data_IF_504325814552
#
_entry.id   IF_504325814552
#
_cell.length_a   1.000
_cell.length_b   1.000
_cell.length_c   1.000
_cell.angle_alpha   90.00
_cell.angle_beta   90.00
_cell.angle_gamma   90.00
#
_symmetry.space_group_name_H-M   'P 1'
#
loop_
_entity.id
_entity.type
_entity.pdbx_description
1 polymer ?
#
# COMPACT_ATOMS: atom_id res chain seq x y z
N UNK A 1 18.37 -0.32 -1.61
CA UNK A 1 17.44 -1.34 -2.57
C UNK A 1 16.44 -2.09 -2.10
N UNK A 2 15.22 -2.64 -2.23
CA UNK A 2 14.21 -2.95 -2.08
C UNK A 2 13.99 -4.37 -2.38
N UNK A 3 13.01 -5.36 -0.92
CA UNK A 3 12.30 -6.06 -1.93
C UNK A 3 10.91 -6.17 -2.18
N UNK A 4 10.35 -5.93 -3.07
CA UNK A 4 9.04 -5.28 -4.05
C UNK A 4 8.45 -7.21 -3.89
N UNK A 5 7.44 -6.39 -2.71
CA UNK A 5 5.82 -7.92 -2.76
C UNK A 5 4.74 -7.42 -3.89
N UNK A 6 4.44 -8.57 -4.61
CA UNK A 6 3.72 -8.10 -5.39
C UNK A 6 2.56 -9.08 -5.64
N UNK A 7 1.42 -9.56 -4.71
CA UNK A 7 0.21 -10.37 -4.55
C UNK A 7 -0.08 -10.50 -6.00
N UNK A 8 -1.09 -11.33 -6.37
CA UNK A 8 -1.66 -11.57 -7.90
C UNK A 8 -2.64 -12.69 -7.77
N UNK A 9 -3.64 -12.64 -8.22
CA UNK A 9 -4.58 -12.99 -8.71
C UNK A 9 -4.94 -12.86 -10.00
N UNK A 10 -4.79 -14.27 -10.96
CA UNK A 10 -5.12 -14.41 -12.48
C UNK A 10 -5.52 -12.88 -13.37
N UNK A 11 -4.81 -12.60 -12.72
CA UNK A 11 -4.22 -10.84 -13.40
C UNK A 11 -2.84 -10.49 -14.52
N UNK A 12 -2.78 -11.38 -15.02
CA UNK A 12 -1.60 -11.59 -16.09
C UNK A 12 -0.97 -10.16 -16.82
N UNK A 13 -2.16 -9.54 -17.34
CA UNK A 13 -2.16 -8.41 -18.18
C UNK A 13 -1.75 -7.03 -17.13
N UNK A 14 -2.12 -7.25 -15.82
CA UNK A 14 -1.35 -6.13 -15.31
C UNK A 14 -0.35 -6.03 -14.63
N UNK A 15 0.02 -7.53 -14.08
CA UNK A 15 1.32 -8.11 -13.92
C UNK A 15 2.48 -7.77 -14.43
N UNK A 16 2.38 -7.50 -15.50
CA UNK A 16 3.34 -7.35 -16.79
C UNK A 16 3.20 -5.87 -16.71
N UNK A 17 2.43 -5.00 -17.05
CA UNK A 17 2.77 -3.82 -16.94
C UNK A 17 3.32 -3.13 -15.68
N UNK A 18 3.15 -3.37 -14.60
CA UNK A 18 4.04 -3.37 -13.21
C UNK A 18 5.57 -4.10 -13.22
N UNK A 19 5.51 -5.23 -13.83
CA UNK A 19 6.86 -5.81 -13.69
C UNK A 19 7.76 -5.15 -14.69
N UNK A 20 7.36 -4.78 -15.97
CA UNK A 20 7.73 -3.85 -17.08
C UNK A 20 8.27 -2.86 -16.91
N UNK A 21 7.04 -1.21 -15.97
CA UNK A 21 7.57 -0.65 -15.39
C UNK A 21 8.34 -0.34 -14.35
N UNK A 22 9.10 -1.37 -13.54
CA UNK A 22 10.08 -1.74 -12.43
C UNK A 22 11.10 -1.78 -13.14
N UNK A 23 11.46 -2.61 -13.72
CA UNK A 23 12.35 -3.12 -15.06
C UNK A 23 12.60 -1.52 -15.37
N UNK A 24 12.10 -0.63 -16.22
CA UNK A 24 12.39 0.56 -16.81
C UNK A 24 12.46 1.28 -16.46
N UNK A 25 11.83 1.79 -15.07
CA UNK A 25 11.97 3.51 -14.32
C UNK A 25 12.25 3.10 -13.09
N UNK A 26 12.78 1.85 -12.41
CA UNK A 26 13.86 1.90 -10.96
C UNK A 26 15.07 2.36 -11.39
N UNK A 27 15.53 3.03 -10.50
CA UNK A 27 17.25 3.40 -11.19
C UNK A 27 17.62 2.17 -10.05
N UNK A 28 17.57 1.52 -8.95
CA UNK A 28 18.25 0.44 -7.96
C UNK A 28 17.85 -0.88 -8.83
N UNK A 29 18.73 -1.59 -8.66
CA UNK A 29 18.27 -3.17 -8.07
C UNK A 29 17.40 -3.56 -7.23
N UNK A 30 16.12 -3.85 -7.58
CA UNK A 30 15.39 -4.20 -6.52
C UNK A 30 14.94 -6.03 -6.60
N UNK A 31 14.93 -6.37 -5.27
CA UNK A 31 14.41 -8.13 -5.12
C UNK A 31 13.04 -8.19 -5.70
N UNK A 32 12.49 -8.67 -6.32
CA UNK A 32 11.16 -8.78 -7.12
C UNK A 32 10.64 -10.17 -6.48
N UNK A 33 9.32 -9.93 -5.71
CA UNK A 33 8.94 -11.74 -5.39
C UNK A 33 7.50 -11.17 -5.45
N UNK A 34 7.11 -12.00 -6.04
CA UNK A 34 4.84 -12.25 -6.65
C UNK A 34 5.22 -13.33 -5.70
N UNK A 35 4.05 -13.45 -5.35
CA UNK A 35 2.76 -14.33 -4.69
C UNK A 35 1.80 -14.69 -5.62
N UNK A 36 1.48 -15.74 -6.36
CA UNK A 36 0.51 -16.15 -7.23
C UNK A 36 -0.40 -16.99 -6.77
N UNK A 37 -1.84 -16.10 -6.66
CA UNK A 37 -3.07 -17.02 -6.62
C UNK A 37 -3.79 -17.64 -7.19
N UNK A 38 -3.51 -18.94 -7.78
CA UNK A 38 -3.94 -19.76 -8.29
C UNK A 38 -3.06 -19.88 -9.67
N UNK A 39 -3.06 -18.72 -10.85
CA UNK A 39 -2.41 -18.54 -12.06
C UNK A 39 -2.73 -19.43 -12.89
N UNK A 40 -3.91 -19.70 -13.16
CA UNK A 40 -4.71 -20.73 -14.13
C UNK A 40 -5.02 -19.75 -15.42
N UNK A 41 -4.70 -18.43 -15.51
CA UNK A 41 -5.03 -17.54 -16.83
C UNK A 41 -3.34 -17.20 -16.89
N UNK A 42 -2.49 -18.13 -16.84
CA UNK A 42 -1.14 -18.17 -16.99
C UNK A 42 0.09 -17.67 -16.31
N UNK A 43 -0.50 -17.00 -15.31
CA UNK A 43 0.28 -15.76 -14.47
C UNK A 43 1.60 -16.81 -14.04
N UNK A 44 1.08 -18.05 -13.38
CA UNK A 44 2.62 -18.95 -12.60
C UNK A 44 3.22 -19.30 -13.83
N UNK A 45 2.83 -19.80 -14.98
CA UNK A 45 4.26 -19.96 -16.02
C UNK A 45 4.52 -18.89 -17.08
N UNK A 46 4.19 -17.61 -16.69
CA UNK A 46 5.00 -16.26 -17.25
C UNK A 46 5.92 -15.81 -16.27
N UNK A 47 5.38 -16.41 -14.69
CA UNK A 47 6.49 -15.49 -14.14
C UNK A 47 7.53 -16.87 -13.66
N UNK A 48 7.15 -17.88 -14.20
CA UNK A 48 8.45 -18.88 -14.00
C UNK A 48 9.59 -18.71 -15.44
N UNK A 49 8.51 -18.34 -16.11
CA UNK A 49 9.52 -18.17 -17.75
C UNK A 49 10.15 -17.16 -17.72
N UNK A 50 9.62 -16.02 -17.06
CA UNK A 50 10.50 -14.64 -16.76
C UNK A 50 11.53 -15.01 -15.85
N UNK A 51 11.78 -15.99 -15.01
CA UNK A 51 12.82 -15.99 -13.83
C UNK A 51 12.84 -15.34 -13.03
N UNK A 52 11.52 -14.98 -12.19
CA UNK A 52 10.76 -13.97 -11.12
C UNK A 52 10.94 -14.66 -10.10
N UNK A 53 11.33 -14.65 -9.12
CA UNK A 53 11.28 -15.20 -7.29
C UNK A 53 9.88 -15.46 -7.42
N UNK A 54 9.06 -16.31 -7.00
CA UNK A 54 7.81 -16.28 -6.67
C UNK A 54 7.82 -17.54 -6.10
N UNK A 55 6.62 -17.24 -4.77
CA UNK A 55 6.10 -18.37 -4.29
C UNK A 55 4.29 -18.35 -5.21
N UNK A 56 3.85 -19.78 -4.57
CA UNK A 56 2.09 -19.68 -5.10
C UNK A 56 0.93 -20.55 -4.42
N UNK A 57 -0.06 -20.47 -4.37
CA UNK A 57 -0.64 -21.13 -3.71
C UNK A 57 -1.83 -21.73 -5.15
N UNK A 58 -2.32 -23.27 -4.67
CA UNK A 58 -3.30 -23.57 -5.77
C UNK A 58 -4.97 -22.88 -6.00
N UNK A 59 -5.15 -21.93 -4.89
CA UNK A 59 -6.53 -21.15 -5.01
C UNK A 59 -6.33 -19.56 -4.24
N UNK A 60 -7.07 -19.01 -4.52
CA UNK A 60 -7.34 -17.19 -3.93
C UNK A 60 -7.52 -17.61 -2.36
N UNK A 61 -5.88 -17.12 -1.66
CA UNK A 61 -5.57 -17.48 -0.24
C UNK A 61 -6.35 -16.23 0.60
N UNK A 62 -6.46 -14.77 -0.30
CA UNK A 62 -6.69 -13.59 -0.26
C UNK A 62 -5.27 -13.08 0.37
N UNK A 63 -5.23 -11.53 0.37
CA UNK A 63 -4.55 -10.36 0.23
C UNK A 63 -3.72 -10.96 1.43
N UNK A 64 -3.98 -11.13 2.74
CA UNK A 64 -3.23 -11.29 4.13
C UNK A 64 -2.04 -11.55 3.85
N UNK A 65 -2.84 -13.13 3.57
CA UNK A 65 -1.31 -14.33 3.63
C UNK A 65 -0.87 -14.42 2.38
N UNK A 66 -0.80 -14.19 0.83
CA UNK A 66 -0.39 -13.30 -0.09
C UNK A 66 1.00 -12.81 0.13
N UNK A 67 0.49 -11.71 0.79
CA UNK A 67 1.90 -10.70 0.75
C UNK A 67 2.36 -10.99 1.91
N UNK A 68 2.27 -11.85 3.25
CA UNK A 68 2.91 -12.38 4.68
C UNK A 68 3.55 -13.85 3.28
N UNK A 69 3.30 -14.29 2.65
CA UNK A 69 4.20 -15.76 2.40
C UNK A 69 5.43 -14.89 1.56
N UNK A 70 5.31 -13.78 0.57
CA UNK A 70 6.01 -12.87 -0.16
C UNK A 70 7.12 -12.13 0.81
N UNK A 71 6.47 -11.76 1.73
CA UNK A 71 7.25 -11.20 2.80
C UNK A 71 8.55 -12.08 3.35
N UNK A 72 8.18 -13.11 3.63
CA UNK A 72 9.05 -14.08 3.80
C UNK A 72 10.44 -14.24 2.99
N UNK A 73 10.15 -14.15 1.65
CA UNK A 73 11.66 -13.96 0.89
C UNK A 73 12.36 -12.94 1.01
N UNK A 74 12.04 -12.01 1.76
CA UNK A 74 12.62 -10.46 1.50
C UNK A 74 13.85 -10.88 2.09
N UNK A 75 14.76 -10.48 1.49
CA UNK A 75 16.42 -10.37 1.71
C UNK A 75 17.15 -8.72 2.19
N UNK A 76 15.99 -7.63 1.61
CA UNK A 76 16.53 -6.19 1.48
C UNK A 76 15.52 -5.80 2.72
N UNK A 77 16.63 -4.84 3.57
CA UNK A 77 16.54 -4.44 4.79
C UNK A 77 15.06 -3.72 4.74
N UNK A 78 14.72 -3.02 4.03
CA UNK A 78 13.21 -2.68 3.07
C UNK A 78 12.01 -3.56 2.68
N UNK A 79 11.01 -3.50 2.87
CA UNK A 79 10.47 -4.23 2.25
C UNK A 79 8.86 -3.60 1.81
N UNK A 80 9.08 -3.34 -0.08
CA UNK A 80 7.93 -2.39 -0.95
C UNK A 80 6.55 -2.81 -0.76
N UNK A 81 5.53 -3.24 -0.33
CA UNK A 81 4.01 -3.88 -0.79
C UNK A 81 3.53 -3.14 -2.17
N UNK A 82 2.98 -3.74 -3.26
CA UNK A 82 2.63 -3.07 -4.56
C UNK A 82 1.81 -4.14 -4.82
N UNK A 83 0.49 -3.62 -5.37
CA UNK A 83 -0.39 -4.18 -6.46
C UNK A 83 0.29 -4.19 -7.49
N UNK A 84 -0.32 -5.30 -8.11
CA UNK A 84 0.02 -6.00 -9.53
C UNK A 84 -1.15 -5.10 -10.23
N UNK A 85 -1.85 -4.43 -9.86
CA UNK A 85 -2.32 -3.15 -11.05
C UNK A 85 -1.85 -1.62 -11.08
N UNK A 86 -0.66 -2.49 -10.97
CA UNK A 86 0.02 -0.08 -11.02
C UNK A 86 1.07 -0.34 -12.15
N UNK A 87 1.52 0.56 -12.23
CA UNK A 87 2.73 1.12 -13.27
C UNK A 87 3.92 2.09 -12.02
N UNK A 88 4.85 2.17 -11.86
CA UNK A 88 5.72 2.87 -11.59
C UNK A 88 6.36 4.03 -12.55
N UNK A 89 6.18 5.60 -11.98
CA UNK A 89 6.75 6.41 -12.77
C UNK A 89 8.76 6.65 -12.78
N UNK A 90 8.92 7.29 -13.59
CA UNK A 90 10.09 7.68 -13.53
C UNK A 90 10.89 7.79 -12.25
N UNK A 91 11.98 7.80 -11.39
CA UNK A 91 12.33 7.78 -10.67
C UNK A 91 11.65 7.59 -9.08
N UNK A 92 10.38 6.79 -9.09
CA UNK A 92 9.30 6.85 -7.90
C UNK A 92 10.14 6.07 -7.04
N UNK A 93 11.62 4.96 -6.97
CA UNK A 93 12.27 4.51 -6.19
C UNK A 93 13.42 5.64 -5.50
N UNK A 94 13.67 6.37 -6.33
CA UNK A 94 14.44 7.28 -6.01
C UNK A 94 14.40 8.37 -5.16
N UNK A 95 12.94 8.79 -5.29
CA UNK A 95 11.86 9.45 -4.30
C UNK A 95 12.54 9.20 -2.66
N UNK A 96 11.35 7.75 -2.70
CA UNK A 96 12.21 6.98 -1.46
C UNK A 96 13.14 6.59 -1.07
N UNK A 97 13.92 6.73 -1.40
CA UNK A 97 15.84 6.37 -1.21
C UNK A 97 15.77 7.69 -0.56
N UNK A 98 15.96 8.85 -1.17
CA UNK A 98 15.91 9.95 -0.47
C UNK A 98 15.07 10.65 0.24
N UNK A 99 13.96 10.15 0.58
CA UNK A 99 13.60 9.93 1.70
C UNK A 99 13.36 9.29 3.34
N UNK A 100 14.03 8.06 2.74
CA UNK A 100 14.75 7.38 4.05
C UNK A 100 16.21 7.57 4.37
N UNK A 101 16.88 8.63 4.08
CA UNK A 101 17.64 9.54 5.10
C UNK A 101 17.61 10.67 5.75
N UNK A 102 16.15 10.77 5.37
CA UNK A 102 15.51 11.66 6.77
C UNK A 102 14.35 11.32 8.05
N UNK A 103 14.44 9.55 7.84
CA UNK A 103 13.71 8.56 8.57
C UNK A 103 14.41 8.48 9.59
N UNK A 104 13.81 8.46 10.99
CA UNK A 104 14.15 7.94 12.02
C UNK A 104 15.23 6.86 12.16
N UNK A 105 16.40 6.62 12.86
CA UNK A 105 17.45 6.02 12.75
C UNK A 105 16.59 4.94 13.50
N UNK A 106 15.75 4.48 14.44
CA UNK A 106 15.00 3.48 14.77
C UNK A 106 14.39 2.61 13.66
N UNK A 107 14.27 2.92 12.55
CA UNK A 107 13.41 2.93 11.21
C UNK A 107 12.36 2.29 11.55
N UNK A 108 11.52 2.94 12.19
CA UNK A 108 9.91 2.86 12.97
C UNK A 108 9.33 3.65 12.35
N UNK A 109 8.67 3.54 11.26
CA UNK A 109 8.20 4.71 9.74
C UNK A 109 7.30 3.91 9.06
N UNK A 110 6.75 4.39 8.38
CA UNK A 110 5.79 3.86 6.57
C UNK A 110 5.54 4.71 6.01
N UNK A 111 6.70 4.52 4.84
CA UNK A 111 6.32 5.49 3.40
C UNK A 111 4.92 5.37 2.41
N UNK A 112 4.80 5.44 2.12
CA UNK A 112 3.75 5.19 0.66
C UNK A 112 4.23 6.42 -0.36
N UNK A 113 4.18 5.30 -1.94
CA UNK A 113 4.41 6.37 -2.95
C UNK A 113 3.08 7.09 -3.24
N UNK A 114 2.63 8.18 -3.85
CA UNK A 114 1.79 8.54 -4.40
C UNK A 114 0.95 8.24 -5.69
N UNK A 115 -0.25 7.85 -5.81
CA UNK A 115 -0.96 7.19 -6.58
C UNK A 115 -1.56 8.30 -7.80
N UNK A 116 -1.66 7.91 -8.77
CA UNK A 116 -2.08 8.42 -9.61
C UNK A 116 -3.11 7.69 -10.32
N UNK A 117 -4.49 8.18 -10.01
CA UNK A 117 -5.63 7.57 -10.06
C UNK A 117 -6.87 8.02 -11.67
N UNK A 118 -7.34 7.24 -12.24
CA UNK A 118 -7.77 7.96 -13.43
C UNK A 118 -9.31 7.50 -12.86
N UNK A 119 -9.93 7.57 -11.91
CA UNK A 119 -11.27 7.91 -11.43
C UNK A 119 -10.85 8.15 -9.95
N UNK A 120 -11.41 9.70 -9.24
CA UNK A 120 -11.37 10.44 -8.39
C UNK A 120 -12.74 9.60 -7.38
N UNK A 121 -11.76 8.71 -6.58
CA UNK A 121 -12.04 7.91 -4.91
C UNK A 121 -12.89 9.06 -3.82
N UNK A 122 -12.04 10.03 -3.95
CA UNK A 122 -12.43 10.95 -2.63
C UNK A 122 -11.19 11.04 -1.93
N UNK A 123 -10.28 10.43 -2.35
CA UNK A 123 -8.52 10.40 -1.32
C UNK A 123 -7.81 10.98 -1.55
N UNK A 124 -7.96 12.07 -0.82
CA UNK A 124 -6.78 13.00 -0.48
C UNK A 124 -5.48 12.95 -1.29
N UNK A 125 -4.98 11.71 -0.86
CA UNK A 125 -3.50 11.28 -0.75
C UNK A 125 -3.55 11.04 -2.47
N UNK A 126 -4.23 11.18 -3.12
CA UNK A 126 -3.68 10.66 -5.04
C UNK A 126 -4.04 11.57 -5.63
N UNK A 127 -3.16 11.57 -6.71
CA UNK A 127 -3.52 12.39 -8.25
C UNK A 127 -4.37 12.19 -9.16
N UNK A 128 -5.64 12.73 -9.49
CA UNK A 128 -6.61 12.69 -10.10
C UNK A 128 -6.12 12.76 -12.06
N UNK A 129 -5.75 11.62 -12.58
CA UNK A 129 -5.58 11.96 -13.70
C UNK A 129 -5.42 10.73 -14.66
N UNK A 130 -6.58 10.75 -15.60
CA UNK A 130 -6.99 9.51 -16.65
C UNK A 130 -5.93 9.19 -17.81
N UNK A 131 -5.02 8.15 -17.45
CA UNK A 131 -4.45 7.83 -18.90
C UNK A 131 -4.88 6.18 -19.31
N UNK A 132 -5.84 6.17 -19.44
CA UNK A 132 -6.55 4.73 -19.09
C UNK A 132 -7.29 4.05 -18.02
N UNK A 133 -8.02 3.60 -18.50
CA UNK A 133 -8.84 3.08 -17.32
C UNK A 133 -8.37 0.89 -17.31
N UNK A 134 -8.24 0.64 -18.19
CA UNK A 134 -7.36 -0.78 -18.31
C UNK A 134 -6.23 -0.61 -19.41
N UNK A 135 -5.36 -2.09 -19.35
CA UNK A 135 -4.59 -2.82 -19.68
C UNK A 135 -4.46 -2.11 -21.60
N UNK A 136 -5.59 -2.31 -22.06
CA UNK A 136 -5.72 -2.08 -23.05
C UNK A 136 -5.43 -0.80 -23.70
N UNK A 137 -6.09 0.12 -22.90
CA UNK A 137 -5.89 1.94 -23.03
C UNK A 137 -4.89 2.38 -22.70
N UNK A 138 -4.19 2.12 -21.86
CA UNK A 138 -3.32 2.49 -21.36
C UNK A 138 -2.00 2.84 -21.84
N UNK A 139 -2.20 4.43 -21.69
CA UNK A 139 -0.99 5.28 -22.49
C UNK A 139 -0.07 5.49 -21.60
N UNK A 140 0.86 4.84 -21.45
CA UNK A 140 2.13 4.93 -20.28
C UNK A 140 3.23 5.69 -20.97
N UNK A 141 3.33 5.92 -22.33
CA UNK A 141 4.12 7.21 -22.85
C UNK A 141 3.38 8.51 -22.20
N UNK A 142 2.33 9.00 -22.57
CA UNK A 142 1.48 10.48 -22.10
C UNK A 142 1.80 9.99 -20.45
N UNK A 143 1.65 9.21 -19.60
CA UNK A 143 2.07 8.84 -18.14
C UNK A 143 3.36 9.60 -17.74
N UNK A 144 4.48 8.85 -18.83
CA UNK A 144 5.76 9.06 -17.87
C UNK A 144 6.01 10.72 -18.70
N UNK A 145 6.01 11.26 -19.81
CA UNK A 145 5.71 12.96 -20.00
C UNK A 145 4.87 13.52 -19.38
N UNK A 146 4.15 13.12 -18.41
CA UNK A 146 3.29 14.13 -17.31
C UNK A 146 3.80 14.19 -16.40
N UNK A 147 4.03 12.84 -16.19
CA UNK A 147 4.62 12.60 -14.49
C UNK A 147 5.47 13.76 -13.91
N UNK A 148 6.45 14.36 -14.39
CA UNK A 148 6.95 15.52 -13.54
C UNK A 148 5.99 16.69 -13.16
N UNK A 149 4.93 16.90 -13.80
CA UNK A 149 3.63 17.64 -13.56
C UNK A 149 2.50 17.22 -12.52
N UNK A 150 2.89 16.12 -12.41
CA UNK A 150 2.12 15.54 -11.57
C UNK A 150 2.54 15.61 -10.23
N UNK A 151 3.71 15.55 -9.77
CA UNK A 151 4.44 15.77 -8.41
C UNK A 151 3.77 16.53 -7.62
N UNK A 152 3.16 15.95 -6.37
CA UNK A 152 2.49 16.91 -5.11
C UNK A 152 3.63 17.39 -3.97
N UNK A 153 3.41 17.99 -2.74
CA UNK A 153 4.44 17.91 -1.77
C UNK A 153 3.82 17.04 -1.00
N UNK A 154 4.75 16.63 -0.25
CA UNK A 154 4.72 15.55 0.61
C UNK A 154 3.46 15.63 2.00
N UNK A 155 2.71 14.38 2.17
CA UNK A 155 1.42 14.14 2.92
C UNK A 155 1.23 13.47 4.08
N UNK A 156 0.59 13.46 4.90
CA UNK A 156 0.42 12.25 6.47
C UNK A 156 0.08 11.62 5.99
N UNK A 157 0.15 10.58 6.88
CA UNK A 157 -1.41 9.20 6.44
C UNK A 157 -0.86 8.07 5.76
N UNK A 158 0.69 7.77 5.32
CA UNK A 158 0.77 6.91 4.47
C UNK A 158 -0.03 5.49 5.02
N UNK A 159 -0.59 4.61 4.27
CA UNK A 159 -1.39 3.41 4.35
C UNK A 159 -1.74 2.86 3.27
N UNK A 160 -1.81 2.76 2.14
CA UNK A 160 -2.29 2.14 1.03
C UNK A 160 -0.86 1.96 -0.11
N UNK A 161 -0.66 0.83 -0.96
CA UNK A 161 0.37 0.61 -1.34
C UNK A 161 0.89 1.77 -2.23
N UNK A 162 1.97 1.90 -2.99
CA UNK A 162 3.13 1.49 -2.76
C UNK A 162 3.59 1.57 -1.34
N UNK A 163 4.11 1.19 -0.54
CA UNK A 163 4.36 1.28 1.11
C UNK A 163 5.52 0.48 1.38
N UNK A 164 5.87 1.09 1.70
CA UNK A 164 7.29 0.98 2.20
C UNK A 164 7.57 1.41 4.11
N UNK A 165 8.22 -0.24 4.49
CA UNK A 165 8.36 0.20 5.78
C UNK A 165 9.91 -0.93 5.82
N UNK A 166 10.76 -1.01 7.01
CA UNK A 166 11.88 -1.90 7.30
C UNK A 166 10.94 -3.40 7.87
N UNK A 167 11.72 -4.25 7.25
CA UNK A 167 11.76 -5.42 7.34
C UNK A 167 11.52 -6.05 8.48
N UNK A 168 12.30 -5.63 9.41
CA UNK A 168 12.34 -6.04 10.88
C UNK A 168 11.30 -5.32 11.56
N UNK A 169 10.52 -4.40 10.91
CA UNK A 169 9.55 -3.78 11.97
C UNK A 169 7.93 -4.61 10.92
N UNK A 170 8.23 -5.10 9.41
CA UNK A 170 7.33 -5.86 9.00
C UNK A 170 6.91 -6.68 10.00
N UNK A 171 8.03 -7.28 10.47
CA UNK A 171 7.83 -9.30 10.91
C UNK A 171 7.58 -8.92 12.67
N UNK A 172 8.12 -7.73 13.35
CA UNK A 172 7.67 -7.28 14.65
C UNK A 172 6.56 -6.96 15.00
N UNK A 173 5.45 -6.73 14.51
CA UNK A 173 4.21 -6.45 14.28
C UNK A 173 2.97 -7.52 13.39
N UNK A 174 3.94 -8.76 12.89
CA UNK A 174 3.04 -9.51 12.78
C UNK A 174 3.03 -9.64 10.76
N UNK A 175 3.54 -8.54 10.22
CA UNK A 175 3.02 -8.44 8.69
C UNK A 175 1.26 -8.29 8.83
N UNK A 176 0.58 -8.50 7.57
CA UNK A 176 -1.18 -8.43 7.72
C UNK A 176 -1.94 -9.32 8.02
N UNK A 177 -2.35 -8.81 9.05
CA UNK A 177 -3.40 -9.55 10.06
C UNK A 177 -4.22 -11.02 9.28
N UNK A 178 -4.15 -11.97 9.32
CA UNK A 178 -4.76 -12.69 8.43
C UNK A 178 -5.80 -13.02 8.76
N UNK A 179 -6.53 -12.58 9.69
CA UNK A 179 -8.12 -12.83 10.19
C UNK A 179 -9.40 -11.47 9.43
N UNK A 180 -8.52 -10.37 8.73
CA UNK A 180 -8.45 -9.45 7.81
C UNK A 180 -8.65 -9.94 6.27
N UNK A 181 -8.47 -12.02 5.98
CA UNK A 181 -8.50 -11.93 4.92
C UNK A 181 -9.89 -11.88 4.63
N UNK A 182 -10.52 -11.73 3.01
CA UNK A 182 -9.16 -11.85 1.89
C UNK A 182 -8.62 -10.40 1.65
N UNK A 183 -8.88 -9.36 2.80
CA UNK A 183 -8.25 -8.03 2.65
C UNK A 183 -8.86 -6.66 2.82
N UNK A 184 -10.29 -6.90 3.29
CA UNK A 184 -10.95 -5.41 3.23
C UNK A 184 -10.31 -5.18 5.17
N UNK A 185 -9.94 -3.48 4.94
CA UNK A 185 -9.16 -2.91 5.72
C UNK A 185 -7.75 -3.55 6.67
N UNK A 186 -7.39 -4.43 5.24
CA UNK A 186 -5.81 -4.96 5.98
C UNK A 186 -4.94 -4.19 6.29
N UNK A 187 -4.88 -3.13 5.44
CA UNK A 187 -3.53 -1.84 5.07
C UNK A 187 -3.85 -0.67 6.13
N UNK A 188 -5.38 -0.63 6.66
CA UNK A 188 -5.42 -0.06 7.80
C UNK A 188 -5.22 -0.61 9.00
N UNK A 189 -5.37 -1.74 9.00
CA UNK A 189 -5.04 -2.66 10.30
C UNK A 189 -2.90 -2.70 10.56
N UNK A 190 -2.55 -2.62 9.86
CA UNK A 190 -1.00 -2.86 9.02
C UNK A 190 -0.65 -1.56 9.25
N UNK A 191 -1.26 -0.06 9.45
CA UNK A 191 -0.53 0.98 9.89
C UNK A 191 -1.13 1.11 11.41
N UNK A 192 -2.71 0.77 11.64
CA UNK A 192 -2.68 0.37 13.00
C UNK A 192 -1.65 0.10 14.04
N UNK A 193 -0.86 -1.51 13.82
CA UNK A 193 -0.09 -2.41 14.25
C UNK A 193 1.14 -1.12 14.51
N UNK A 194 1.35 -1.17 13.25
CA UNK A 194 2.85 0.42 13.32
C UNK A 194 2.56 1.37 14.40
N UNK A 195 1.20 2.19 14.61
CA UNK A 195 1.11 2.77 15.28
C UNK A 195 0.93 2.53 17.07
N UNK A 196 0.61 1.15 17.03
CA UNK A 196 0.47 0.78 18.76
C UNK A 196 1.86 0.24 18.93
N UNK A 197 2.41 0.14 17.95
CA UNK A 197 4.13 -0.40 17.94
C UNK A 197 4.92 1.06 18.83
N UNK A 198 5.01 2.15 18.10
CA UNK A 198 5.04 3.42 18.73
C UNK A 198 5.48 4.09 17.25
N UNK A 199 5.23 3.95 16.21
CA UNK A 199 5.46 4.69 15.31
C UNK A 199 4.35 5.77 15.04
N UNK A 200 5.09 7.06 14.65
CA UNK A 200 5.01 8.07 14.41
C UNK A 200 5.00 8.56 13.68
N UNK A 201 5.75 8.38 12.55
CA UNK A 201 5.83 8.73 10.81
C UNK A 201 5.58 8.17 10.24
N UNK A 202 4.50 8.05 9.27
CA UNK A 202 3.89 8.30 8.15
C UNK A 202 3.66 9.32 7.36
N UNK A 203 4.54 8.41 6.28
CA UNK A 203 4.58 10.09 5.02
C UNK A 203 4.37 9.42 3.76
N UNK A 204 3.61 10.07 2.89
CA UNK A 204 3.24 9.94 2.16
C UNK A 204 4.40 10.61 0.71
N UNK A 205 5.11 9.94 0.28
CA UNK A 205 5.96 10.56 -0.74
C UNK A 205 5.44 11.07 -2.09
N UNK A 206 5.54 13.18 -1.90
CA UNK A 206 4.52 13.14 -3.40
C UNK A 206 5.37 13.24 -4.76
N UNK A 207 6.41 13.52 -4.78
CA UNK A 207 7.22 12.61 -6.24
C UNK A 207 7.87 11.25 -6.35
N UNK A 208 7.24 10.06 -5.40
CA UNK A 208 7.47 8.87 -5.67
C UNK A 208 6.01 8.65 -6.51
N UNK A 209 5.83 8.66 -8.12
CA UNK A 209 4.84 8.11 -8.49
C UNK A 209 4.10 6.86 -9.18
N UNK A 210 3.25 6.31 -8.72
CA UNK A 210 2.89 5.44 -9.75
C UNK A 210 1.44 5.34 -9.96
N UNK A 211 1.27 4.98 -11.29
CA UNK A 211 -0.23 4.84 -11.66
C UNK A 211 -1.05 3.64 -11.05
N UNK A 212 -2.40 3.75 -10.63
CA UNK A 212 -3.33 2.94 -9.73
C UNK A 212 -3.96 2.34 -11.17
N UNK A 213 -4.71 1.69 -11.44
CA UNK A 213 -5.97 1.34 -12.20
C UNK A 213 -7.03 1.04 -11.52
N UNK A 214 -7.13 1.03 -10.34
CA UNK A 214 -8.24 0.61 -9.44
C UNK A 214 -9.18 -0.47 -9.82
N UNK A 215 -8.41 -2.01 -10.62
CA UNK A 215 -8.79 -2.77 -10.98
C UNK A 215 -10.00 -3.64 -9.69
N UNK A 216 -11.08 -3.95 -9.85
CA UNK A 216 -12.16 -4.40 -8.80
C UNK A 216 -11.79 -5.89 -8.59
N UNK A 217 -10.47 -6.37 -9.09
CA UNK A 217 -10.70 -8.06 -8.49
C UNK A 217 -11.28 -8.33 -7.02
N UNK A 218 -11.61 -7.16 -6.12
CA UNK A 218 -12.66 -7.73 -5.38
C UNK A 218 -14.31 -7.86 -5.45
N UNK A 219 -14.53 -7.60 -6.86
CA UNK A 219 -15.85 -7.88 -7.16
C UNK A 219 -15.95 -9.02 -7.24
N UNK A 220 -15.33 -10.56 -7.23
CA UNK A 220 -14.98 -11.86 -7.45
C UNK A 220 -14.91 -12.50 -6.05
N UNK A 221 -14.63 -11.71 -4.98
CA UNK A 221 -14.81 -12.49 -3.77
C UNK A 221 -15.74 -12.12 -2.82
N UNK A 222 -16.30 -13.35 -2.02
CA UNK A 222 -16.44 -12.77 -0.68
C UNK A 222 -15.98 -12.31 0.37
N UNK A 223 -16.55 -11.11 0.14
CA UNK A 223 -15.57 -9.59 1.22
C UNK A 223 -16.22 -10.16 2.72
N UNK A 224 -14.66 -9.98 3.24
CA UNK A 224 -14.82 -9.90 4.95
C UNK A 224 -15.46 -8.87 5.06
N UNK A 225 -16.33 -8.26 6.29
CA UNK A 225 -16.67 -6.72 6.97
C UNK A 225 -15.12 -6.39 7.93
N UNK A 226 -14.39 -5.98 6.80
CA UNK A 226 -13.17 -5.45 7.74
C UNK A 226 -13.47 -4.47 8.28
N UNK A 227 -14.08 -3.80 8.19
CA UNK A 227 -14.66 -2.42 9.11
C UNK A 227 -15.32 -2.34 10.41
N UNK A 228 -15.96 -3.29 10.29
CA UNK A 228 -16.35 -4.36 11.62
C UNK A 228 -15.53 -5.18 12.46
N UNK A 229 -14.96 -6.25 11.59
CA UNK A 229 -13.45 -6.16 11.97
C UNK A 229 -12.25 -5.49 12.86
N UNK A 230 -12.05 -4.34 12.06
CA UNK A 230 -10.95 -3.33 12.53
C UNK A 230 -11.59 -2.84 13.60
N UNK A 231 -12.74 -2.03 13.20
CA UNK A 231 -13.90 -1.66 14.93
C UNK A 231 -13.53 -2.64 16.45
N UNK A 232 -13.83 -4.02 15.98
CA UNK A 232 -13.76 -4.54 17.24
C UNK A 232 -11.87 -4.95 17.75
N UNK A 233 -11.69 -5.39 16.75
CA UNK A 233 -9.52 -5.10 16.97
C UNK A 233 -9.47 -4.05 18.24
N UNK A 234 -9.82 -2.99 17.74
CA UNK A 234 -8.74 -1.58 17.85
C UNK A 234 -9.93 -0.58 18.32
N UNK A 235 -10.89 -1.20 18.41
CA UNK A 235 -12.21 -0.23 19.27
C UNK A 235 -12.08 1.26 19.37
N UNK A 236 -11.69 1.22 18.27
CA UNK A 236 -12.05 2.54 16.77
C UNK A 236 -12.46 2.41 15.33
N UNK A 237 -12.95 3.30 14.86
CA UNK A 237 -13.35 3.04 13.22
C UNK A 237 -12.13 3.83 12.20
N UNK A 238 -11.93 2.99 11.15
CA UNK A 238 -10.61 3.22 10.51
C UNK A 238 -10.55 4.95 10.12
N UNK A 239 -12.15 5.82 10.01
CA UNK A 239 -12.03 6.94 9.80
C UNK A 239 -11.85 8.03 10.95
N UNK A 240 -11.78 7.54 12.01
CA UNK A 240 -11.23 8.13 13.05
C UNK A 240 -9.63 7.84 13.18
N UNK A 241 -9.36 6.47 13.02
CA UNK A 241 -7.95 6.22 12.62
C UNK A 241 -6.98 7.42 12.18
N UNK A 242 -7.55 6.97 10.62
CA UNK A 242 -7.20 7.92 9.38
C UNK A 242 -7.06 9.53 10.15
N UNK A 243 -8.66 10.02 10.66
CA UNK A 243 -8.42 11.69 10.59
C UNK A 243 -7.62 11.91 11.62
N UNK A 244 -7.68 11.17 13.00
CA UNK A 244 -7.10 11.85 14.12
C UNK A 244 -5.66 11.53 14.68
N UNK A 245 -5.29 9.99 14.24
CA UNK A 245 -4.35 9.89 14.32
C UNK A 245 -2.84 9.61 13.09
N UNK A 246 -3.66 9.84 12.00
CA UNK A 246 -2.61 9.96 10.59
C UNK A 246 -2.68 10.67 10.46
N UNK A 247 -3.57 11.76 10.65
CA UNK A 247 -4.30 13.15 9.91
C UNK A 247 -4.16 12.92 8.62
N UNK A 248 -4.42 11.85 7.79
CA UNK A 248 -3.99 11.14 6.53
C UNK A 248 -4.50 12.47 5.37
N UNK A 249 -3.49 12.70 3.97
CA UNK A 249 -4.00 13.59 3.54
C UNK A 249 -3.48 15.12 4.02
N UNK A 250 -3.20 14.96 5.07
CA UNK A 250 -2.88 16.86 5.32
C UNK A 250 -1.48 16.70 4.48
N UNK A 251 -0.75 18.10 4.39
CA UNK A 251 0.46 18.45 4.39
C UNK A 251 1.27 18.13 5.53
N UNK A 252 2.19 17.96 5.09
CA UNK A 252 3.70 18.50 6.09
C UNK A 252 4.35 19.62 6.26
N UNK A 253 3.71 20.05 7.70
CA UNK A 253 4.52 21.36 7.65
C UNK A 253 5.20 21.51 9.09
N UNK A 254 6.48 21.00 8.96
CA UNK A 254 7.44 20.72 10.09
C UNK A 254 7.76 19.36 10.53
N UNK A 255 7.36 18.85 11.77
CA UNK A 255 7.77 17.93 12.24
C UNK A 255 7.45 16.74 10.95
N UNK A 256 7.69 15.52 10.85
CA UNK A 256 7.65 14.52 9.90
C UNK A 256 6.47 13.20 11.04
N UNK A 257 7.11 13.26 12.33
CA UNK A 257 6.21 12.60 12.95
C UNK A 257 4.85 13.17 13.83
N UNK A 258 3.86 12.51 13.61
CA UNK A 258 2.51 12.70 13.83
C UNK A 258 2.43 12.76 15.83
N UNK A 259 2.13 13.81 16.65
CA UNK A 259 1.45 13.61 17.97
C UNK A 259 0.48 13.07 18.34
N UNK A 260 0.68 12.51 18.99
CA UNK A 260 -0.38 11.88 20.19
C UNK A 260 -1.89 12.72 19.68
N UNK A 261 -3.29 12.42 19.30
CA UNK A 261 -3.87 13.16 19.24
C UNK A 261 -4.77 13.65 20.25
N UNK A 262 -4.96 15.22 20.39
CA UNK A 262 -5.59 15.79 21.80
C UNK A 262 -7.02 15.35 21.68
N UNK A 263 -7.37 14.79 23.13
CA UNK A 263 -8.84 14.93 23.30
C UNK A 263 -9.67 15.61 23.40
N UNK A 264 -9.92 16.44 22.13
CA UNK A 264 -10.62 17.00 21.78
C UNK A 264 -12.15 16.72 22.05
N UNK A 265 -13.27 17.32 22.21
CA UNK A 265 -14.59 16.78 22.12
C UNK A 265 -14.91 16.41 20.92
N UNK A 266 -14.44 16.99 19.45
CA UNK A 266 -14.68 16.07 18.48
C UNK A 266 -14.34 14.30 18.86
N UNK A 267 -12.58 14.60 19.12
CA UNK A 267 -12.26 12.93 19.17
C UNK A 267 -12.66 12.18 20.09
N UNK A 268 -13.65 12.63 21.53
CA UNK A 268 -13.82 11.89 21.89
C UNK A 268 -15.55 11.60 22.03
N UNK A 269 -16.27 12.37 20.79
CA UNK A 269 -17.74 12.14 20.19
C UNK A 269 -17.67 10.99 19.08
N UNK A 270 -16.17 11.19 18.38
CA UNK A 270 -16.00 10.15 17.45
C UNK A 270 -15.35 8.46 17.85
N UNK A 271 -15.02 8.78 19.47
CA UNK A 271 -14.64 7.65 20.25
C UNK A 271 -15.76 7.12 20.98
N UNK A 272 -16.72 7.58 21.50
CA UNK A 272 -18.03 7.20 21.83
C UNK A 272 -18.96 6.34 20.80
N UNK A 273 -19.01 6.94 19.83
CA UNK A 273 -19.59 6.76 18.07
C UNK A 273 -19.13 5.35 17.98
N UNK A 274 -17.83 5.23 18.03
CA UNK A 274 -16.74 3.88 17.93
C UNK A 274 -17.42 2.48 18.81
N UNK A 275 -17.30 3.28 20.34
CA UNK A 275 -17.66 1.95 21.40
C UNK A 275 -19.24 1.91 21.26
N UNK A 276 -19.93 2.64 20.94
CA UNK A 276 -21.41 2.00 20.42
C UNK A 276 -21.37 1.54 18.98
N UNK A 277 -21.30 1.84 18.53
CA UNK A 277 -21.31 0.59 17.42
C UNK A 277 -20.86 -0.16 17.79
N UNK A 278 -19.77 -0.81 18.60
CA UNK A 278 -19.17 -2.15 18.82
C UNK A 278 -19.99 -2.42 19.51
N UNK A 279 -21.04 -1.76 20.77
CA UNK A 279 -21.81 -3.14 21.16
C UNK A 279 -22.84 -3.12 20.63
N UNK A 280 -23.61 -2.83 19.50
CA UNK A 280 -24.53 -2.63 18.93
C UNK A 280 -24.44 -3.90 17.90
N UNK A 281 -23.39 -4.34 17.45
CA UNK A 281 -23.26 -5.50 16.63
C UNK A 281 -22.34 -4.82 15.13
#
# INVERSE_FOLDING_TARGET
MFSIIIPTWNNLPYLRLVIKSLRRHSTYPHQLIVHVNDGSDGTLAWVRDEGIEHTASPGNIGICHAVNIAAARATQDYIVYMNDDMYCCPGWDDALVKRLAQMPADNLFMLSGTMIEPVDSGNPCVVVRDFGRDAQAFRADELVAAAAGLVRADWRGATWPPTLVHRDWWFKVGGYSSELSPGMSSDNDFSMKLWDAGCRVFVGVGDSLVYHFQQKSTGKIVKNDGRRQFLNKWGMTQATFDRYYLRRGTAIDGALAVSEPERTGRLRRALLKSRIKRALG
#
